data_IF_087087493776
#
_entry.id   IF_087087493776
#
_cell.length_a   1.000
_cell.length_b   1.000
_cell.length_c   1.000
_cell.angle_alpha   90.00
_cell.angle_beta   90.00
_cell.angle_gamma   90.00
#
_symmetry.space_group_name_H-M   'P 1'
#
loop_
_entity.id
_entity.type
_entity.pdbx_description
1 polymer ?
#
# COMPACT_ATOMS: atom_id res chain seq x y z
N UNK A 1 3.08 12.95 14.44
CA UNK A 1 2.83 12.11 12.84
C UNK A 1 2.36 11.44 12.71
N UNK A 2 1.23 11.16 11.70
CA UNK A 2 0.70 9.61 12.40
C UNK A 2 0.40 8.99 11.11
N UNK A 3 -0.17 7.97 11.81
CA UNK A 3 -0.65 6.64 10.25
C UNK A 3 -1.40 6.97 9.17
N UNK A 4 -1.98 8.10 8.94
CA UNK A 4 -3.08 8.92 8.27
C UNK A 4 -1.33 9.38 7.03
N UNK A 5 -0.38 9.62 8.02
CA UNK A 5 0.02 10.81 6.95
C UNK A 5 1.55 9.45 6.47
N UNK A 6 1.63 8.46 6.97
CA UNK A 6 2.50 6.78 6.02
C UNK A 6 1.42 6.83 5.30
N UNK A 7 0.27 6.87 5.23
CA UNK A 7 -0.30 5.99 4.15
C UNK A 7 -0.51 6.86 2.96
N UNK A 8 -0.22 8.09 3.49
CA UNK A 8 -0.40 8.94 1.83
C UNK A 8 1.54 9.10 1.59
N UNK A 9 2.54 9.01 2.45
CA UNK A 9 3.61 8.92 1.98
C UNK A 9 3.59 7.55 1.07
N UNK A 10 3.29 6.59 2.04
CA UNK A 10 3.07 4.90 1.01
C UNK A 10 2.34 5.06 -0.35
N UNK A 11 1.15 6.42 -0.56
CA UNK A 11 0.58 6.04 -1.65
C UNK A 11 1.42 6.49 -2.48
N UNK A 12 2.32 8.00 -1.96
CA UNK A 12 3.10 8.72 -3.83
C UNK A 12 4.25 7.89 -3.62
N UNK A 13 4.24 7.48 -2.78
CA UNK A 13 5.86 6.11 -3.18
C UNK A 13 5.12 4.58 -4.57
N UNK A 14 4.36 4.51 -3.91
CA UNK A 14 3.77 3.24 -4.78
C UNK A 14 3.24 4.10 -6.13
N UNK A 15 2.35 5.24 -6.24
CA UNK A 15 2.48 5.81 -7.41
C UNK A 15 3.56 5.98 -8.19
N UNK A 16 4.55 6.72 -7.71
CA UNK A 16 5.53 6.95 -8.72
C UNK A 16 6.45 5.94 -8.92
N UNK A 17 6.43 4.57 -8.21
CA UNK A 17 7.31 3.46 -8.59
C UNK A 17 6.31 3.08 -10.21
N UNK A 18 4.65 2.64 -9.27
CA UNK A 18 4.31 2.21 -10.63
C UNK A 18 3.70 2.88 -11.98
N UNK A 19 3.50 4.16 -12.39
CA UNK A 19 3.30 5.09 -13.25
C UNK A 19 2.18 5.83 -12.62
N UNK A 20 0.93 6.43 -13.80
CA UNK A 20 0.14 6.54 -13.80
C UNK A 20 -1.23 6.07 -14.59
N UNK A 21 -0.34 4.48 -15.19
CA UNK A 21 -0.92 3.11 -15.76
C UNK A 21 -1.99 2.31 -14.92
N UNK A 22 -1.85 2.85 -13.37
CA UNK A 22 -2.50 2.14 -12.36
C UNK A 22 -2.90 2.64 -11.19
N UNK A 23 -4.34 2.79 -10.57
CA UNK A 23 -5.22 3.46 -9.63
C UNK A 23 -4.83 2.50 -8.62
N UNK A 24 -3.81 3.83 -7.98
CA UNK A 24 -3.21 3.34 -6.43
C UNK A 24 -4.38 4.44 -5.63
N UNK A 25 -4.79 3.29 -4.68
CA UNK A 25 -6.55 3.62 -3.74
C UNK A 25 -6.03 3.73 -2.50
N UNK A 26 -6.67 4.05 -1.63
CA UNK A 26 -6.67 4.42 -0.04
C UNK A 26 -7.77 4.05 0.03
N UNK A 27 -8.05 2.96 1.31
CA UNK A 27 -9.18 2.17 1.95
C UNK A 27 -9.82 1.05 0.92
N UNK A 28 -10.35 2.08 -0.26
CA UNK A 28 -11.33 0.96 -0.87
C UNK A 28 -11.22 1.44 -2.61
N UNK A 29 -11.92 0.92 -3.51
CA UNK A 29 -11.69 1.19 -4.82
C UNK A 29 -13.52 2.38 -4.58
N UNK A 30 -12.82 2.99 -5.62
CA UNK A 30 -14.06 4.11 -6.05
C UNK A 30 -15.12 3.72 -6.40
N UNK A 31 -16.76 4.57 -5.38
CA UNK A 31 -17.91 3.63 -6.07
C UNK A 31 -18.05 4.11 -7.41
N UNK A 32 -18.84 3.24 -8.29
CA UNK A 32 -19.34 3.32 -9.58
C UNK A 32 -19.93 4.47 -9.61
N UNK A 33 -20.31 5.29 -10.00
CA UNK A 33 -21.00 6.48 -9.64
C UNK A 33 -20.84 7.50 -11.32
N UNK A 34 -21.79 7.83 -12.23
CA UNK A 34 -21.59 8.49 -13.69
C UNK A 34 -20.74 9.50 -13.81
N UNK A 35 -20.10 10.33 -12.45
CA UNK A 35 -19.28 11.24 -12.25
C UNK A 35 -17.89 10.82 -12.20
N UNK A 36 -17.58 9.83 -11.27
CA UNK A 36 -16.26 8.72 -11.23
C UNK A 36 -16.28 8.04 -12.85
N UNK A 37 -16.86 8.01 -13.90
CA UNK A 37 -16.77 7.06 -14.88
C UNK A 37 -15.72 8.16 -15.91
N UNK A 38 -16.14 9.63 -16.02
CA UNK A 38 -15.62 10.39 -16.58
C UNK A 38 -14.37 11.17 -16.12
N UNK A 39 -14.28 10.53 -14.71
CA UNK A 39 -12.62 10.98 -14.40
C UNK A 39 -11.83 9.84 -13.84
N UNK A 40 -12.62 8.44 -14.36
CA UNK A 40 -11.93 7.41 -13.59
C UNK A 40 -10.64 7.06 -13.97
N UNK A 41 -9.69 6.66 -12.49
CA UNK A 41 -8.44 5.61 -12.81
C UNK A 41 -9.01 4.20 -13.63
N UNK A 42 -7.69 4.05 -13.85
CA UNK A 42 -8.11 2.34 -14.92
C UNK A 42 -8.77 1.58 -13.44
N UNK A 43 -9.73 0.69 -14.07
CA UNK A 43 -10.22 -0.32 -13.21
C UNK A 43 -9.15 -1.62 -12.95
N UNK A 44 -8.35 -1.67 -13.38
CA UNK A 44 -7.51 -2.87 -13.62
C UNK A 44 -6.11 -2.06 -14.17
N UNK A 45 -5.21 -2.42 -13.80
CA UNK A 45 -4.67 -2.78 -12.76
C UNK A 45 -4.89 -2.18 -11.44
N UNK A 46 -5.24 -1.97 -10.40
CA UNK A 46 -5.24 -1.71 -8.95
C UNK A 46 -4.52 -1.44 -8.12
N UNK A 47 -4.04 -0.92 -6.99
CA UNK A 47 -3.14 -1.16 -5.81
C UNK A 47 -3.99 -0.24 -4.50
N UNK A 48 -4.67 -1.46 -3.71
CA UNK A 48 -5.12 -0.56 -2.41
C UNK A 48 -4.54 -0.38 -1.62
N UNK A 49 -4.51 0.52 -0.37
CA UNK A 49 -3.50 0.58 0.50
C UNK A 49 -4.31 0.60 1.39
N UNK A 50 -4.20 -0.11 2.97
CA UNK A 50 -5.11 -0.15 3.76
C UNK A 50 -4.40 0.15 5.04
N UNK A 51 -4.29 0.79 6.28
CA UNK A 51 -3.59 0.53 7.47
C UNK A 51 -4.24 -0.86 7.93
N UNK A 52 -3.75 -1.77 8.38
CA UNK A 52 -4.10 -3.00 9.27
C UNK A 52 -4.06 -3.46 10.42
N UNK A 53 -2.97 -2.77 11.21
CA UNK A 53 -2.74 -2.52 12.47
C UNK A 53 -1.65 -1.11 12.74
N UNK A 54 -1.40 -1.18 14.01
CA UNK A 54 -1.28 0.39 14.92
C UNK A 54 -1.17 -0.41 16.30
N UNK A 55 0.73 0.11 17.00
CA UNK A 55 0.97 0.12 18.05
C UNK A 55 1.84 1.25 18.70
N UNK A 56 1.38 1.10 19.48
CA UNK A 56 2.11 2.59 20.70
C UNK A 56 2.77 1.67 21.81
N UNK A 57 4.06 1.92 21.93
CA UNK A 57 4.92 1.75 23.18
C UNK A 57 5.95 3.09 23.68
N UNK A 58 6.07 2.98 24.70
CA UNK A 58 6.68 3.92 25.45
C UNK A 58 7.81 4.68 24.37
N UNK A 59 9.17 3.97 24.26
CA UNK A 59 9.79 4.67 23.18
C UNK A 59 9.61 4.35 21.74
N UNK A 60 8.33 3.26 21.53
CA UNK A 60 8.58 3.22 19.74
C UNK A 60 7.06 2.72 19.35
N UNK A 61 6.45 3.77 18.32
CA UNK A 61 5.20 3.48 17.59
C UNK A 61 5.55 2.96 16.18
N UNK A 62 4.54 1.95 16.09
CA UNK A 62 4.69 1.27 14.31
C UNK A 62 3.23 1.11 14.02
N UNK A 63 3.30 0.62 12.93
CA UNK A 63 2.42 0.74 11.86
C UNK A 63 2.17 -0.21 10.87
N UNK A 64 0.90 -1.02 10.44
CA UNK A 64 1.32 -1.47 9.26
C UNK A 64 0.29 -1.23 7.88
N UNK A 65 0.57 -1.51 7.13
CA UNK A 65 0.34 -1.39 6.01
C UNK A 65 0.13 -2.76 5.15
N UNK A 66 -1.35 -2.75 4.40
CA UNK A 66 -1.49 -3.74 3.72
C UNK A 66 -1.63 -3.48 1.89
N UNK A 67 -0.96 -3.71 1.26
CA UNK A 67 -1.46 -3.65 0.18
C UNK A 67 -1.42 -4.72 -0.95
N UNK A 68 -2.87 -4.71 -1.46
CA UNK A 68 -3.40 -5.78 -2.09
C UNK A 68 -3.49 -4.64 -4.06
N UNK A 69 -2.98 -5.95 -4.52
CA UNK A 69 -3.11 -5.50 -5.89
C UNK A 69 -4.20 -6.60 -6.64
N UNK A 70 -4.50 -5.83 -7.94
CA UNK A 70 -5.78 -6.36 -8.56
C UNK A 70 -5.54 -5.92 -9.70
N UNK A 71 -5.46 -7.11 -11.13
CA UNK A 71 -4.97 -7.49 -12.20
C UNK A 71 -6.55 -8.27 -12.91
N UNK A 72 -6.36 -7.86 -13.74
CA UNK A 72 -7.93 -8.67 -15.07
C UNK A 72 -6.60 -9.11 -16.14
N UNK A 73 -6.82 -10.25 -16.69
CA UNK A 73 -6.36 -11.71 -17.17
C UNK A 73 -7.14 -12.17 -17.91
N UNK A 74 -7.76 -12.81 -19.00
CA UNK A 74 -7.87 -14.13 -19.38
C UNK A 74 -6.99 -14.79 -19.48
N UNK A 75 -5.36 -14.50 -19.92
CA UNK A 75 -4.51 -15.48 -20.43
C UNK A 75 -4.17 -15.98 -19.07
N UNK A 76 -2.63 -16.66 -19.60
CA UNK A 76 -1.79 -17.33 -18.30
C UNK A 76 -0.47 -15.97 -17.45
N UNK A 77 -0.85 -15.17 -18.32
CA UNK A 77 -0.22 -13.87 -17.15
C UNK A 77 -0.44 -13.35 -16.44
N UNK A 78 -1.41 -13.28 -16.32
CA UNK A 78 -1.93 -12.76 -15.10
C UNK A 78 -1.24 -12.83 -13.65
N UNK A 79 -0.83 -13.84 -13.27
CA UNK A 79 0.16 -14.45 -12.45
C UNK A 79 1.08 -13.47 -12.09
N UNK A 80 1.82 -13.29 -13.34
CA UNK A 80 3.17 -12.62 -13.77
C UNK A 80 2.90 -11.73 -13.47
N UNK A 81 2.03 -10.65 -14.10
CA UNK A 81 1.18 -9.69 -14.26
C UNK A 81 1.43 -8.85 -12.55
N UNK A 82 0.76 -9.35 -12.19
CA UNK A 82 0.58 -9.39 -10.46
C UNK A 82 2.01 -9.07 -9.71
N UNK A 83 2.89 -10.08 -10.00
CA UNK A 83 4.21 -10.13 -9.44
C UNK A 83 5.46 -8.63 -9.91
N UNK A 84 4.87 -8.91 -11.27
CA UNK A 84 5.55 -7.42 -11.51
C UNK A 84 5.87 -6.37 -11.23
N UNK A 85 4.55 -6.12 -10.80
CA UNK A 85 3.80 -5.00 -9.80
C UNK A 85 4.69 -4.90 -8.33
N UNK A 86 4.32 -5.97 -7.55
CA UNK A 86 4.46 -6.34 -6.47
C UNK A 86 6.15 -6.40 -6.10
N UNK A 87 6.96 -7.21 -7.56
CA UNK A 87 8.46 -7.06 -7.45
C UNK A 87 9.43 -5.46 -7.24
N UNK A 88 8.44 -4.31 -8.62
CA UNK A 88 8.93 -3.32 -8.44
C UNK A 88 8.63 -2.75 -7.29
N UNK A 89 7.48 -2.71 -6.68
CA UNK A 89 7.70 -2.07 -5.37
C UNK A 89 8.64 -2.66 -4.35
N UNK A 90 8.57 -4.01 -4.23
CA UNK A 90 9.67 -4.74 -3.10
C UNK A 90 10.76 -4.16 -3.21
N UNK A 91 11.58 -4.01 -5.08
CA UNK A 91 13.21 -3.62 -4.58
C UNK A 91 12.83 -2.19 -4.47
N UNK A 92 12.27 -1.00 -4.89
CA UNK A 92 11.97 0.24 -4.56
C UNK A 92 12.46 0.56 -3.28
N UNK A 93 11.10 -0.64 -2.54
CA UNK A 93 11.20 -0.42 -1.27
C UNK A 93 12.41 -0.69 -0.21
N UNK A 94 13.02 -1.74 -0.35
CA UNK A 94 14.18 -2.48 0.19
C UNK A 94 15.17 -1.50 -0.04
N UNK A 95 15.35 -1.11 -1.60
CA UNK A 95 16.35 0.20 -1.56
C UNK A 95 16.33 1.30 -0.83
N UNK A 96 15.51 1.71 -0.90
CA UNK A 96 14.64 3.27 0.26
C UNK A 96 14.07 3.02 1.42
N UNK A 97 14.58 2.27 2.33
CA UNK A 97 13.13 1.91 3.58
C UNK A 97 13.29 3.21 4.44
N UNK A 98 13.93 4.38 4.17
CA UNK A 98 13.05 5.66 4.53
C UNK A 98 12.25 6.24 3.81
N UNK A 99 10.66 6.51 3.95
CA UNK A 99 10.25 7.53 3.36
C UNK A 99 9.96 8.38 4.31
N UNK A 100 9.68 9.64 3.73
CA UNK A 100 10.03 10.93 4.19
C UNK A 100 10.59 11.67 5.28
N UNK A 101 11.73 11.08 5.14
CA UNK A 101 12.78 11.39 6.25
C UNK A 101 12.18 10.48 7.61
N UNK A 102 11.31 9.85 7.77
CA UNK A 102 10.59 9.90 9.40
C UNK A 102 9.91 8.46 9.70
N UNK A 103 9.68 7.70 8.36
CA UNK A 103 8.74 6.38 8.70
C UNK A 103 10.05 5.47 8.19
N UNK A 104 10.69 4.31 8.76
CA UNK A 104 11.35 3.25 8.41
C UNK A 104 10.59 1.87 7.99
N UNK A 105 10.82 1.23 7.41
CA UNK A 105 10.10 0.35 6.81
C UNK A 105 11.17 -0.97 7.53
N UNK A 106 10.54 -1.88 8.77
CA UNK A 106 11.09 -2.48 9.00
C UNK A 106 10.73 -3.75 8.97
N UNK A 107 9.50 -4.66 8.17
CA UNK A 107 9.39 -5.79 7.84
C UNK A 107 8.50 -5.75 6.51
N UNK A 108 9.03 -6.45 5.73
CA UNK A 108 8.24 -6.69 4.17
C UNK A 108 7.94 -8.11 4.21
N UNK A 109 6.59 -8.10 3.89
CA UNK A 109 6.15 -9.74 3.40
C UNK A 109 5.48 -9.82 2.00
N UNK A 110 4.93 -10.63 1.56
CA UNK A 110 3.86 -10.88 -0.07
C UNK A 110 2.94 -12.08 0.65
N UNK A 111 2.10 -12.52 -0.10
CA UNK A 111 1.04 -13.58 0.09
C UNK A 111 0.61 -13.44 -1.25
N UNK A 112 0.35 -14.69 -1.78
CA UNK A 112 -0.60 -14.20 -3.48
C UNK A 112 -1.39 -15.91 -2.54
N UNK A 113 -2.80 -15.69 -3.06
CA UNK A 113 -3.55 -16.83 -3.07
C UNK A 113 -3.85 -17.94 -3.81
N UNK A 114 -3.90 -18.88 -3.44
CA UNK A 114 -4.31 -20.42 -4.01
C UNK A 114 -5.77 -20.12 -4.99
N UNK A 115 -6.81 -19.52 -4.56
CA UNK A 115 -8.31 -19.60 -4.95
C UNK A 115 -7.59 -17.88 -5.59
N UNK A 116 -8.76 -17.82 -6.66
CA UNK A 116 -8.08 -16.54 -7.42
C UNK A 116 -9.45 -16.27 -8.16
N UNK A 117 -10.22 -15.62 -7.97
CA UNK A 117 -11.18 -14.84 -8.84
C UNK A 117 -11.20 -14.80 -10.28
N UNK A 118 -11.17 -15.45 -11.61
CA UNK A 118 -11.49 -15.75 -12.61
C UNK A 118 -12.12 -13.97 -12.85
N UNK A 119 -11.84 -13.63 -13.78
CA UNK A 119 -10.47 -13.89 -14.62
C UNK A 119 -9.53 -12.60 -14.03
N UNK A 120 -9.75 -12.38 -12.77
CA UNK A 120 -8.65 -11.63 -11.89
C UNK A 120 -7.66 -12.40 -10.80
N UNK A 121 -6.72 -11.64 -10.85
CA UNK A 121 -5.63 -11.66 -9.75
C UNK A 121 -5.04 -11.17 -9.10
N UNK A 122 -4.95 -11.35 -7.85
CA UNK A 122 -4.62 -10.63 -6.75
C UNK A 122 -3.85 -11.54 -5.64
N UNK A 123 -2.53 -10.45 -5.16
CA UNK A 123 -2.16 -10.61 -4.89
C UNK A 123 -2.00 -9.35 -3.25
N UNK A 124 -1.01 -9.42 -1.98
CA UNK A 124 -1.04 -8.68 -1.19
C UNK A 124 0.55 -8.80 -0.72
N UNK A 125 0.95 -7.42 -0.66
CA UNK A 125 1.65 -7.14 0.30
C UNK A 125 1.95 -6.54 1.30
N UNK A 126 2.46 -6.92 2.49
CA UNK A 126 2.54 -6.44 4.01
C UNK A 126 3.24 -5.64 4.33
N UNK A 127 3.64 -4.21 4.67
CA UNK A 127 4.72 -3.46 5.62
C UNK A 127 4.73 -3.19 6.68
N UNK A 128 5.37 -3.32 7.51
CA UNK A 128 5.42 -3.12 8.60
C UNK A 128 6.57 -1.88 8.88
N UNK A 129 6.13 -0.51 9.41
CA UNK A 129 6.92 0.86 9.82
C UNK A 129 6.74 0.91 11.17
N UNK A 130 8.09 1.78 11.24
CA UNK A 130 8.61 2.65 12.95
C UNK A 130 8.05 3.58 12.05
N UNK A 131 6.95 4.33 13.29
CA UNK A 131 6.41 6.06 13.48
C UNK A 131 7.60 6.62 13.88
N UNK A 132 7.27 8.43 14.25
CA UNK A 132 7.88 9.02 15.21
C UNK A 132 7.09 8.41 16.89
N UNK A 133 7.29 8.45 17.62
CA UNK A 133 7.07 8.56 18.89
C UNK A 133 6.25 9.81 19.29
N UNK A 134 4.96 9.68 19.78
CA UNK A 134 4.06 10.50 20.52
C UNK A 134 4.84 11.03 21.91
N UNK A 135 5.07 12.10 22.28
CA UNK A 135 5.34 12.82 23.56
C UNK A 135 4.23 13.12 24.57
N UNK A 136 4.39 12.61 25.82
CA UNK A 136 3.49 12.25 26.72
C UNK A 136 3.48 14.01 26.94
N UNK A 137 2.22 14.90 26.98
CA UNK A 137 2.23 16.14 27.20
C UNK A 137 1.87 16.46 28.89
N UNK A 138 2.86 16.51 29.88
CA UNK A 138 2.63 16.43 31.30
C UNK A 138 2.04 17.66 31.49
N UNK A 139 0.73 17.94 32.44
CA UNK A 139 -0.18 19.43 32.21
C UNK A 139 0.93 20.14 33.95
N UNK A 140 1.46 21.45 33.65
CA UNK A 140 2.00 21.81 34.22
C UNK A 140 1.41 22.22 36.04
N UNK A 141 1.94 21.04 36.91
CA UNK A 141 1.10 21.30 38.40
C UNK A 141 0.83 22.54 38.87
#
# INVERSE_FOLDING_TARGET
MTIVSLLKSVKAAVQQIVGTGVGVHLFFLPQKTAASVVNALPEFPYIILRPSAGKDAEDSASGTIKMLFGVQAADDEGPIDVFNYMESIRQAFLKNRVLDRVFLLDKFSWEFFDEQPYPEWIGVITTEWTLPTVREEVPNI
#
